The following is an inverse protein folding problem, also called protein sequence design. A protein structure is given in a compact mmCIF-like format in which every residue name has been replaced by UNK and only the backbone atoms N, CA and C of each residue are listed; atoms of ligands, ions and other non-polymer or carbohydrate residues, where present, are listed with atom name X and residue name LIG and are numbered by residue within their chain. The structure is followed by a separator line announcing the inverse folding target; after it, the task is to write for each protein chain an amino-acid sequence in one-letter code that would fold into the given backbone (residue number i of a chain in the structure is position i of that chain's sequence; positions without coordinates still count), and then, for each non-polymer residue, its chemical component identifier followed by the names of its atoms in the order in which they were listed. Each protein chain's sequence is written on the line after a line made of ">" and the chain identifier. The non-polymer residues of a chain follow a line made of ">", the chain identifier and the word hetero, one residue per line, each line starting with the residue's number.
data_IF_595022182518
#
_entry.id   IF_595022182518
#
_cell.length_a   1.000
_cell.length_b   1.000
_cell.length_c   1.000
_cell.angle_alpha   90.00
_cell.angle_beta   90.00
_cell.angle_gamma   90.00
#
_symmetry.space_group_name_H-M   'P 1'
#
loop_
_entity.id
_entity.type
_entity.pdbx_description
1 polymer ?
#
# COMPACT_ATOMS: atom_id res chain seq x y z
N UNK A 1 -31.07 7.38 36.25
CA UNK A 1 -30.16 7.59 35.96
C UNK A 1 -31.03 6.85 34.35
N UNK A 2 -31.28 7.61 33.53
CA UNK A 2 -31.82 7.25 32.05
C UNK A 2 -31.44 6.14 30.93
N UNK A 3 -32.35 5.46 30.47
CA UNK A 3 -31.63 4.45 29.45
C UNK A 3 -30.73 5.63 28.12
N UNK A 4 -31.15 6.66 28.14
CA UNK A 4 -29.84 7.38 27.43
C UNK A 4 -28.47 7.37 27.92
N UNK A 5 -28.45 7.60 29.14
CA UNK A 5 -26.22 7.59 29.33
C UNK A 5 -25.98 6.66 28.91
N UNK A 6 -26.50 5.02 29.20
CA UNK A 6 -26.05 3.79 29.07
C UNK A 6 -25.78 3.54 27.36
N UNK A 7 -27.10 4.50 26.12
CA UNK A 7 -26.90 4.25 25.26
C UNK A 7 -25.31 4.95 24.48
N UNK A 8 -25.47 6.04 25.15
CA UNK A 8 -24.07 6.74 24.63
C UNK A 8 -22.55 6.28 25.08
N UNK A 9 -22.77 5.24 26.82
CA UNK A 9 -21.25 4.81 26.52
C UNK A 9 -20.98 3.78 25.85
N UNK A 10 -21.86 3.07 25.33
CA UNK A 10 -21.86 1.87 24.50
C UNK A 10 -21.35 2.09 23.06
N UNK A 11 -21.90 3.27 22.86
CA UNK A 11 -21.01 4.27 21.50
C UNK A 11 -19.96 4.78 21.42
N UNK A 12 -19.45 5.20 22.70
CA UNK A 12 -18.40 5.48 23.17
C UNK A 12 -17.18 4.50 23.07
N UNK A 13 -17.74 3.05 23.76
CA UNK A 13 -16.75 1.97 24.10
C UNK A 13 -16.33 1.36 22.53
N UNK A 14 -17.89 1.38 22.27
CA UNK A 14 -17.53 0.82 20.55
C UNK A 14 -16.82 1.78 19.51
N UNK A 15 -16.37 2.78 19.46
CA UNK A 15 -15.79 4.19 18.91
C UNK A 15 -14.57 3.52 19.65
N UNK A 16 -14.08 4.00 21.01
CA UNK A 16 -12.71 3.32 21.28
C UNK A 16 -12.53 2.22 20.99
N UNK A 17 -13.25 0.97 20.95
CA UNK A 17 -12.39 -0.34 20.44
C UNK A 17 -12.15 -0.24 18.63
N UNK A 18 -13.04 0.17 18.05
CA UNK A 18 -12.64 0.01 16.45
C UNK A 18 -11.20 1.04 16.45
N UNK A 19 -11.04 2.59 17.46
CA UNK A 19 -9.78 3.17 17.20
C UNK A 19 -8.60 2.11 17.52
N UNK A 20 -8.85 1.63 18.73
CA UNK A 20 -7.80 0.62 19.37
C UNK A 20 -7.25 -0.27 18.10
N UNK A 21 -8.15 -0.73 17.28
CA UNK A 21 -7.94 -2.05 15.87
C UNK A 21 -7.13 -1.19 15.01
N UNK A 22 -7.90 0.01 14.65
CA UNK A 22 -7.04 0.68 13.60
C UNK A 22 -5.60 1.16 14.29
N UNK A 23 -5.66 1.69 15.04
CA UNK A 23 -4.64 2.44 15.78
C UNK A 23 -3.40 1.31 16.03
N UNK A 24 -3.64 0.37 16.19
CA UNK A 24 -2.84 -0.84 16.32
C UNK A 24 -2.26 -1.29 14.70
N UNK A 25 -2.90 -1.58 13.95
CA UNK A 25 -2.53 -1.52 12.66
C UNK A 25 -1.67 -0.54 11.62
N UNK A 26 -2.26 0.70 11.90
CA UNK A 26 -1.63 1.42 11.34
C UNK A 26 -0.32 2.04 12.20
N UNK A 27 -0.42 1.88 13.36
CA UNK A 27 1.00 2.29 14.22
C UNK A 27 1.89 0.99 13.73
N UNK A 28 1.69 -0.22 13.95
CA UNK A 28 2.40 -1.42 13.45
C UNK A 28 3.40 -1.48 11.88
N UNK A 29 2.17 -0.46 11.21
CA UNK A 29 2.82 -0.17 9.88
C UNK A 29 3.51 0.90 9.53
N UNK A 30 3.19 1.84 10.57
CA UNK A 30 4.71 3.33 10.97
C UNK A 30 5.30 3.15 11.43
N UNK A 31 5.84 2.11 12.43
CA UNK A 31 6.63 1.33 13.13
C UNK A 31 7.56 0.46 11.97
N UNK A 32 7.01 -0.51 11.65
CA UNK A 32 7.51 -0.99 10.82
C UNK A 32 8.10 -0.66 9.52
N UNK A 33 7.82 0.83 8.87
CA UNK A 33 8.21 1.53 8.09
C UNK A 33 9.48 2.81 8.73
N UNK A 34 9.57 2.81 10.07
CA UNK A 34 10.03 3.16 10.93
C UNK A 34 11.42 2.92 10.93
N UNK A 35 11.02 1.53 11.70
CA UNK A 35 12.15 0.76 11.96
C UNK A 35 13.18 -0.11 11.08
N UNK A 36 12.66 0.28 9.95
CA UNK A 36 13.00 0.12 8.07
C UNK A 36 14.14 0.87 7.97
N UNK A 37 14.33 2.29 8.01
CA UNK A 37 14.53 3.41 8.13
C UNK A 37 15.65 3.89 8.92
N UNK A 38 15.45 3.43 10.20
CA UNK A 38 16.57 3.58 11.18
C UNK A 38 17.71 2.77 11.91
N UNK A 39 17.31 1.07 11.48
CA UNK A 39 17.77 0.18 11.66
C UNK A 39 18.17 -0.83 10.39
N UNK A 40 18.38 0.07 9.45
CA UNK A 40 19.55 -0.61 8.08
C UNK A 40 20.75 -0.50 8.49
N UNK A 41 21.28 -0.82 9.61
CA UNK A 41 22.70 -1.09 9.67
C UNK A 41 23.82 -1.15 8.81
N UNK A 42 24.72 -0.41 8.25
CA UNK A 42 25.71 -1.02 7.43
C UNK A 42 26.59 -2.39 7.82
N UNK A 43 25.30 -3.67 7.06
CA UNK A 43 26.58 -4.55 7.42
C UNK A 43 27.56 -4.60 6.16
N UNK A 44 28.61 -4.85 6.44
CA UNK A 44 29.76 -4.73 5.59
C UNK A 44 29.56 -6.27 4.70
N UNK A 45 28.92 -6.75 3.71
CA UNK A 45 29.08 -7.87 3.13
C UNK A 45 30.24 -8.08 2.62
N UNK A 46 31.16 -9.01 2.77
CA UNK A 46 31.83 -9.64 1.65
C UNK A 46 31.50 -10.06 0.54
N UNK A 47 32.04 -10.16 -0.41
CA UNK A 47 31.59 -10.48 -1.63
C UNK A 47 31.48 -11.93 -1.92
N UNK A 48 29.93 -12.29 -1.79
CA UNK A 48 29.87 -13.92 -2.77
C UNK A 48 28.54 -13.60 -3.56
N UNK A 49 28.72 -13.07 -4.48
CA UNK A 49 27.51 -13.43 -6.30
C UNK A 49 27.16 -11.93 -6.08
N UNK A 50 26.74 -11.49 -7.15
CA UNK A 50 26.54 -10.72 -7.53
C UNK A 50 24.78 -10.64 -7.96
N UNK A 51 24.05 -9.99 -7.28
CA UNK A 51 22.54 -9.84 -7.76
C UNK A 51 22.83 -9.78 -9.39
N UNK A 52 21.71 -10.28 -10.46
CA UNK A 52 22.01 -9.97 -11.45
C UNK A 52 21.58 -8.11 -11.26
N UNK A 53 22.39 -7.47 -11.33
CA UNK A 53 22.43 -5.69 -11.91
C UNK A 53 21.74 -5.92 -13.46
N UNK A 54 20.27 -6.32 -13.81
CA UNK A 54 19.44 -5.90 -14.95
C UNK A 54 19.99 -4.88 -16.29
N UNK A 55 21.41 -4.44 -16.15
CA UNK A 55 21.50 -3.73 -17.19
C UNK A 55 20.59 -3.35 -18.43
N UNK A 56 20.16 -2.79 -18.32
CA UNK A 56 18.50 -2.63 -19.37
C UNK A 56 19.36 -1.79 -20.86
N UNK A 57 20.13 -2.11 -21.44
CA UNK A 57 21.08 -2.29 -22.92
C UNK A 57 20.53 -3.51 -23.42
N UNK A 58 18.95 -3.61 -23.69
CA UNK A 58 18.77 -4.48 -25.01
C UNK A 58 17.96 -3.57 -25.82
N UNK A 59 18.05 -3.06 -26.92
CA UNK A 59 17.60 -2.47 -28.48
C UNK A 59 17.37 -3.08 -28.98
N UNK A 60 15.77 -3.75 -27.94
CA UNK A 60 14.52 -4.35 -28.94
C UNK A 60 13.85 -3.33 -29.31
N UNK A 61 13.37 -3.80 -30.92
CA UNK A 61 12.85 -2.67 -31.34
C UNK A 61 11.48 -2.55 -31.14
N UNK A 62 11.21 -1.08 -30.97
CA UNK A 62 10.34 -0.31 -30.83
C UNK A 62 8.84 -0.42 -31.49
N UNK A 63 7.65 -1.03 -30.48
CA UNK A 63 6.40 -1.22 -30.87
C UNK A 63 5.93 0.46 -31.57
N UNK A 64 5.47 0.44 -33.05
CA UNK A 64 5.24 1.50 -33.57
C UNK A 64 3.74 1.78 -32.98
N UNK A 65 3.80 2.66 -31.80
CA UNK A 65 2.78 3.17 -30.86
C UNK A 65 2.97 4.57 -30.95
N UNK A 66 2.00 5.21 -31.74
CA UNK A 66 2.62 6.49 -32.18
C UNK A 66 3.45 7.81 -31.01
N UNK A 67 4.73 8.47 -31.80
CA UNK A 67 5.54 8.78 -31.61
C UNK A 67 5.29 10.73 -31.78
N UNK A 68 3.82 11.21 -31.12
CA UNK A 68 3.39 12.65 -30.59
C UNK A 68 3.04 12.71 -29.74
N UNK A 69 3.62 13.29 -28.56
CA UNK A 69 3.05 13.65 -27.26
C UNK A 69 4.14 14.47 -26.53
N UNK A 70 3.44 15.90 -26.74
CA UNK A 70 4.05 17.14 -25.96
C UNK A 70 4.48 16.74 -24.32
N UNK A 71 5.48 16.36 -24.19
CA UNK A 71 6.73 16.41 -22.62
C UNK A 71 5.83 17.15 -21.57
N UNK A 72 4.31 16.96 -21.01
CA UNK A 72 4.14 17.74 -20.12
C UNK A 72 2.82 17.14 -19.46
N UNK A 73 2.45 15.69 -19.89
CA UNK A 73 1.34 15.35 -19.08
C UNK A 73 1.65 14.74 -18.32
N UNK A 74 0.81 15.11 -16.88
CA UNK A 74 0.76 13.88 -15.82
C UNK A 74 0.67 12.64 -16.63
N UNK A 75 1.23 11.24 -16.04
CA UNK A 75 1.13 10.13 -16.58
C UNK A 75 0.38 9.13 -15.23
N UNK A 76 -0.29 8.90 -16.07
CA UNK A 76 -1.63 7.42 -15.57
C UNK A 76 -0.89 6.16 -15.02
N UNK A 77 -0.95 5.91 -14.05
CA UNK A 77 -0.51 4.33 -13.33
C UNK A 77 -1.54 3.18 -13.45
N UNK A 78 -1.47 2.49 -13.68
CA UNK A 78 -2.64 1.32 -12.38
C UNK A 78 -1.55 0.31 -11.64
N UNK A 79 -2.28 0.63 -10.48
CA UNK A 79 -1.52 -0.54 -9.35
C UNK A 79 -2.34 -1.28 -9.02
N UNK A 80 -1.25 -2.72 -8.60
CA UNK A 80 -2.14 -3.51 -8.10
C UNK A 80 -0.93 -4.29 -7.39
N UNK A 81 -1.18 -5.14 -6.27
CA UNK A 81 -0.07 -5.86 -5.17
C UNK A 81 -0.46 -7.37 -5.28
N UNK A 82 0.72 -8.11 -5.44
CA UNK A 82 0.09 -9.47 -5.23
C UNK A 82 0.92 -10.08 -4.16
N UNK A 83 0.38 -10.73 -3.07
CA UNK A 83 1.46 -11.63 -2.62
C UNK A 83 2.07 -12.81 -3.47
N UNK A 84 3.48 -13.02 -2.68
CA UNK A 84 3.91 -14.14 -3.48
C UNK A 84 3.85 -15.62 -2.47
N UNK A 85 3.57 -15.43 -1.20
CA UNK A 85 3.17 -16.52 -0.25
C UNK A 85 2.04 -17.16 -0.02
N UNK A 86 1.21 -16.64 -1.06
CA UNK A 86 -0.14 -17.12 -1.41
C UNK A 86 -0.41 -18.54 -1.91
N UNK A 87 -0.64 -19.95 -0.89
CA UNK A 87 -0.48 -20.95 -0.82
C UNK A 87 -1.38 -22.09 -1.94
N UNK A 88 -2.96 -20.98 -2.19
CA UNK A 88 -4.01 -21.94 -2.94
C UNK A 88 -4.43 -20.66 -4.01
N UNK A 89 -4.01 -19.57 -4.29
CA UNK A 89 -4.18 -18.65 -4.56
C UNK A 89 -2.74 -17.77 -5.54
N UNK A 90 -2.59 -18.50 -6.39
CA UNK A 90 -1.55 -17.96 -7.01
C UNK A 90 -1.47 -16.47 -8.10
N UNK A 91 -2.01 -15.99 -8.03
CA UNK A 91 -2.63 -14.26 -8.24
C UNK A 91 -1.55 -13.64 -8.79
N UNK A 92 -0.47 -14.36 -8.59
CA UNK A 92 1.02 -14.02 -9.37
C UNK A 92 0.67 -14.42 -10.92
N UNK A 93 0.00 -15.25 -11.51
CA UNK A 93 -0.17 -16.10 -12.30
C UNK A 93 -1.02 -14.85 -13.37
N UNK A 94 -2.03 -14.57 -12.92
CA UNK A 94 -2.69 -13.44 -13.15
C UNK A 94 -2.22 -12.17 -13.64
N UNK A 95 -1.18 -11.85 -12.75
CA UNK A 95 -0.26 -10.50 -13.06
C UNK A 95 -0.25 -9.91 -14.32
N UNK A 96 0.36 -10.71 -15.38
CA UNK A 96 1.04 -10.53 -16.85
C UNK A 96 -0.25 -9.99 -17.49
N UNK A 97 -1.28 -10.31 -17.04
CA UNK A 97 -2.23 -10.54 -18.36
C UNK A 97 -3.17 -9.27 -18.06
N UNK A 98 -2.99 -9.06 -16.52
CA UNK A 98 -3.91 -7.86 -15.93
C UNK A 98 -2.69 -6.62 -16.30
N UNK A 99 -1.24 -6.40 -16.33
CA UNK A 99 -0.46 -5.69 -16.70
C UNK A 99 -0.87 -5.13 -17.84
N UNK A 100 -0.90 -6.19 -19.20
CA UNK A 100 -1.24 -6.29 -20.58
C UNK A 100 -2.22 -5.61 -20.55
N UNK A 101 -3.25 -6.11 -20.00
CA UNK A 101 -4.99 -5.44 -20.26
C UNK A 101 -5.18 -4.27 -19.42
N UNK A 102 -4.39 -3.21 -18.52
CA UNK A 102 -4.08 -2.03 -18.21
C UNK A 102 -3.35 -1.13 -19.39
N UNK A 103 -2.14 -1.42 -20.25
CA UNK A 103 -1.54 -0.96 -20.81
C UNK A 103 -2.27 -0.94 -22.00
N UNK A 104 -2.91 -1.90 -22.73
CA UNK A 104 -4.13 -1.50 -23.44
C UNK A 104 -5.02 -0.14 -23.44
N UNK A 105 -5.54 -0.18 -22.10
CA UNK A 105 -6.02 0.96 -22.13
C UNK A 105 -5.56 2.70 -21.76
N UNK A 106 -4.29 2.73 -21.59
CA UNK A 106 -3.17 3.56 -21.65
C UNK A 106 -2.52 3.94 -20.51
N UNK A 107 -2.82 3.08 -19.63
CA UNK A 107 -2.17 2.93 -17.84
C UNK A 107 -0.94 2.24 -18.16
N UNK A 108 0.51 2.85 -17.39
CA UNK A 108 1.71 2.20 -17.20
C UNK A 108 1.22 1.21 -15.61
N UNK A 109 1.20 -0.03 -15.98
CA UNK A 109 1.29 -0.96 -15.21
C UNK A 109 1.84 -1.08 -13.98
N UNK A 110 1.64 -0.99 -12.30
CA UNK A 110 2.61 -1.32 -11.59
C UNK A 110 2.08 -2.15 -10.74
N UNK A 111 3.34 -3.45 -10.75
CA UNK A 111 2.48 -5.03 -10.03
C UNK A 111 3.59 -4.32 -8.77
N UNK A 112 3.27 -4.68 -7.72
CA UNK A 112 3.59 -4.49 -5.98
C UNK A 112 3.87 -6.38 -6.17
N UNK A 113 4.65 -6.96 -6.02
CA UNK A 113 5.17 -8.34 -5.21
C UNK A 113 5.65 -8.12 -3.80
N UNK A 114 4.89 -9.03 -3.22
CA UNK A 114 4.89 -8.82 -1.41
C UNK A 114 5.13 -10.49 -0.51
N UNK A 115 6.02 -10.10 -0.24
CA UNK A 115 6.46 -10.97 0.34
C UNK A 115 7.57 -11.39 1.34
N UNK A 116 8.57 -12.77 1.44
CA UNK A 116 9.51 -12.74 1.79
C UNK A 116 10.04 -13.17 1.25
N UNK A 117 11.48 -12.76 0.55
CA UNK A 117 12.14 -12.56 -0.59
C UNK A 117 13.46 -13.12 -0.22
N UNK A 118 13.37 -12.96 1.12
CA UNK A 118 15.00 -13.78 1.85
C UNK A 118 15.10 -15.10 2.36
N UNK A 119 13.32 -15.47 2.81
CA UNK A 119 13.57 -16.84 2.52
C UNK A 119 13.85 -17.85 1.58
N UNK A 120 13.02 -17.02 -0.11
CA UNK A 120 13.93 -17.61 -1.26
C UNK A 120 15.14 -17.84 -1.64
N UNK A 121 16.21 -17.73 -0.44
CA UNK A 121 17.48 -18.05 -0.43
C UNK A 121 18.16 -17.47 -2.05
N UNK A 122 17.74 -16.39 -2.45
CA UNK A 122 18.23 -15.34 -3.44
C UNK A 122 17.15 -16.48 -5.10
N UNK A 123 16.86 -17.34 -4.81
CA UNK A 123 16.28 -18.22 -5.97
C UNK A 123 14.23 -17.44 -6.16
N UNK A 124 14.59 -16.79 -7.01
CA UNK A 124 13.14 -16.66 -7.13
C UNK A 124 12.09 -17.78 -7.58
N UNK A 125 10.66 -18.62 -7.13
CA UNK A 125 10.21 -19.62 -7.73
C UNK A 125 9.80 -19.22 -9.31
N UNK A 126 9.96 -20.28 -9.57
CA UNK A 126 9.68 -20.12 -11.44
C UNK A 126 8.57 -19.54 -11.95
N UNK A 127 7.39 -19.86 -11.49
CA UNK A 127 5.62 -18.93 -11.23
C UNK A 127 5.98 -16.99 -11.41
N UNK A 128 6.95 -16.89 -10.45
CA UNK A 128 7.29 -15.03 -10.28
C UNK A 128 8.15 -14.86 -11.34
N UNK A 129 9.16 -15.85 -11.23
CA UNK A 129 10.40 -15.58 -12.43
C UNK A 129 9.62 -14.97 -14.10
N UNK A 130 8.76 -16.32 -13.93
CA UNK A 130 7.96 -16.15 -15.22
C UNK A 130 7.23 -14.76 -15.18
N UNK A 131 5.95 -14.69 -14.15
CA UNK A 131 5.61 -13.16 -14.15
C UNK A 131 6.02 -12.23 -14.50
N UNK A 132 7.29 -11.94 -13.76
CA UNK A 132 8.00 -10.91 -13.93
C UNK A 132 8.40 -10.65 -15.57
N UNK A 133 9.20 -11.77 -15.62
CA UNK A 133 9.54 -12.02 -17.20
C UNK A 133 8.21 -11.21 -18.31
N UNK A 134 7.17 -11.70 -18.40
CA UNK A 134 5.77 -11.39 -18.78
C UNK A 134 5.59 -10.18 -18.85
N UNK A 135 5.32 -9.86 -17.06
CA UNK A 135 5.39 -8.35 -17.20
C UNK A 135 6.10 -7.55 -18.03
N UNK A 136 7.47 -7.49 -17.60
CA UNK A 136 8.43 -6.54 -17.83
C UNK A 136 8.14 -6.58 -19.73
N UNK A 137 7.96 -7.64 -20.86
CA UNK A 137 7.80 -7.75 -21.52
C UNK A 137 6.46 -6.95 -22.09
N UNK A 138 5.68 -6.83 -21.58
CA UNK A 138 4.32 -5.62 -21.70
C UNK A 138 4.53 -4.35 -21.13
N UNK A 139 5.61 -4.16 -21.01
CA UNK A 139 6.01 -2.93 -20.35
C UNK A 139 5.73 -2.34 -19.32
N UNK A 140 4.87 -3.26 -18.36
CA UNK A 140 4.66 -3.02 -16.97
C UNK A 140 5.87 -2.99 -15.95
N UNK A 141 5.68 -2.32 -15.11
CA UNK A 141 6.80 -1.91 -14.16
C UNK A 141 6.87 -2.88 -12.43
N UNK A 142 7.52 -3.75 -12.53
CA UNK A 142 7.58 -4.21 -11.13
C UNK A 142 8.68 -3.94 -10.12
N UNK A 143 7.68 -3.82 -8.48
CA UNK A 143 8.57 -3.78 -7.82
C UNK A 143 8.38 -4.61 -6.62
N UNK A 144 9.30 -4.75 -5.79
CA UNK A 144 9.25 -5.69 -4.59
C UNK A 144 9.15 -4.92 -3.14
N UNK A 145 8.46 -5.63 -2.64
CA UNK A 145 7.83 -5.42 -1.15
C UNK A 145 8.19 -6.16 0.12
N UNK A 146 9.30 -6.32 0.94
CA UNK A 146 9.48 -7.26 1.53
C UNK A 146 9.03 -7.10 2.55
N UNK A 147 8.55 -8.36 3.25
CA UNK A 147 7.73 -8.57 4.75
C UNK A 147 7.47 -9.75 5.01
N UNK A 148 7.38 -10.06 6.36
CA UNK A 148 7.48 -11.55 6.44
C UNK A 148 6.06 -12.16 5.74
N UNK A 149 6.30 -13.75 5.78
CA UNK A 149 4.84 -14.13 5.03
C UNK A 149 3.39 -14.12 5.54
N UNK A 150 3.78 -14.31 6.90
CA UNK A 150 2.51 -13.98 7.68
C UNK A 150 1.68 -13.03 6.93
N UNK A 151 2.25 -11.89 7.18
CA UNK A 151 1.81 -10.33 6.43
C UNK A 151 1.33 -10.11 5.41
N UNK A 152 2.21 -11.08 4.34
CA UNK A 152 2.17 -10.69 2.32
C UNK A 152 0.93 -10.91 2.14
N UNK A 153 -0.30 -11.25 2.46
CA UNK A 153 -1.93 -11.06 2.20
C UNK A 153 -2.09 -9.77 2.10
N UNK A 154 -2.32 -9.53 3.75
CA UNK A 154 -2.52 -8.43 4.69
C UNK A 154 -1.79 -7.20 3.83
N UNK A 155 -0.68 -7.64 3.64
CA UNK A 155 0.26 -5.95 2.88
C UNK A 155 -0.36 -6.34 1.93
N UNK A 156 -0.45 -7.12 1.07
CA UNK A 156 -0.56 -6.49 -0.04
C UNK A 156 -2.06 -6.25 -0.55
N UNK A 157 -3.45 -6.08 0.33
CA UNK A 157 -4.34 -5.61 0.50
C UNK A 157 -4.35 -3.85 0.96
N UNK A 158 -3.49 -4.05 1.99
CA UNK A 158 -3.29 -2.89 2.47
C UNK A 158 -2.43 -1.67 1.62
N UNK A 159 -1.51 -2.38 1.08
CA UNK A 159 -0.74 -1.25 -0.14
C UNK A 159 -1.85 -0.18 -1.33
N UNK A 160 -3.02 -1.30 -1.58
CA UNK A 160 -3.99 -0.12 -2.15
C UNK A 160 -4.66 0.97 -1.55
N UNK A 161 -4.74 0.75 -0.16
CA UNK A 161 -5.10 1.95 0.30
C UNK A 161 -4.08 3.00 0.37
N UNK A 162 -2.71 2.71 0.75
CA UNK A 162 -1.52 3.24 0.81
C UNK A 162 -0.20 3.67 -0.12
N UNK A 163 -0.81 3.62 -1.86
CA UNK A 163 -0.14 3.56 -2.35
C UNK A 163 0.40 4.88 -2.73
N UNK A 164 -0.11 5.79 -2.45
CA UNK A 164 0.35 7.32 -2.64
C UNK A 164 1.54 7.45 -1.42
N UNK A 165 2.15 6.79 -0.90
CA UNK A 165 3.17 7.01 0.18
C UNK A 165 3.99 5.86 0.18
N UNK A 166 3.71 4.50 -0.88
CA UNK A 166 5.33 4.19 -1.44
C UNK A 166 6.09 5.15 -1.86
N UNK A 167 7.19 4.79 -1.42
CA UNK A 167 8.05 5.34 -2.22
C UNK A 167 9.02 4.97 -3.35
N UNK A 168 7.94 5.04 -4.77
CA UNK A 168 8.29 4.79 -6.14
C UNK A 168 8.90 5.71 -6.74
N UNK A 169 10.10 5.69 -7.03
CA UNK A 169 10.60 6.84 -7.52
C UNK A 169 10.73 7.48 -9.07
N UNK A 170 9.75 6.64 -9.92
CA UNK A 170 9.40 7.05 -11.29
C UNK A 170 7.80 7.33 -10.67
N UNK A 171 7.59 7.52 -9.87
CA UNK A 171 6.01 8.16 -9.55
C UNK A 171 6.26 10.24 -9.22
N UNK A 172 5.82 10.72 -9.76
CA UNK A 172 5.57 12.25 -9.22
C UNK A 172 4.55 12.38 -8.58
N UNK A 173 4.32 13.59 -7.82
CA UNK A 173 2.86 14.09 -6.82
C UNK A 173 1.69 14.24 -7.92
N UNK A 174 2.24 14.90 -9.15
CA UNK A 174 0.89 15.19 -9.75
C UNK A 174 0.67 14.02 -11.17
N UNK A 175 1.30 12.86 -10.71
CA UNK A 175 1.04 11.82 -11.81
C UNK A 175 -0.48 10.90 -11.31
N UNK A 176 -1.39 10.33 -11.70
CA UNK A 176 -2.47 9.86 -11.98
C UNK A 176 -2.27 8.31 -10.45
N UNK A 177 -2.93 8.01 -9.64
CA UNK A 177 -2.66 6.46 -9.50
C UNK A 177 -4.20 5.90 -9.61
N UNK A 178 -4.46 4.77 -10.10
CA UNK A 178 -5.35 3.86 -10.23
C UNK A 178 -5.26 2.58 -9.61
N UNK A 179 -5.93 2.18 -8.35
CA UNK A 179 -5.35 1.31 -7.52
C UNK A 179 -6.64 -0.05 -8.63
N UNK A 180 -6.37 -1.16 -7.79
CA UNK A 180 -7.21 -2.38 -8.68
C UNK A 180 -6.39 -3.69 -8.34
N UNK A 181 -7.13 -4.46 -8.04
CA UNK A 181 -7.12 -5.82 -7.46
C UNK A 181 -6.08 -6.55 -8.60
N UNK A 182 -5.30 -7.67 -8.25
CA UNK A 182 -4.98 -8.40 -9.39
C UNK A 182 -5.44 -8.72 -9.94
N UNK A 183 -6.59 -9.71 -9.67
CA UNK A 183 -7.64 -10.36 -10.43
C UNK A 183 -9.19 -10.02 -11.06
N UNK A 184 -8.84 -8.37 -11.02
CA UNK A 184 -10.03 -7.76 -11.60
C UNK A 184 -9.40 -6.81 -13.09
N UNK A 185 -10.14 -7.63 -14.26
CA UNK A 185 -9.41 -7.53 -15.71
C UNK A 185 -10.20 -6.04 -15.82
N UNK A 186 -9.74 -4.83 -16.70
CA UNK A 186 -10.56 -3.87 -17.02
C UNK A 186 -10.63 -4.17 -18.37
N UNK A 187 -11.80 -3.98 -18.99
CA UNK A 187 -12.70 -4.37 -20.37
C UNK A 187 -12.85 -3.26 -20.74
N UNK A 188 -13.49 -1.96 -20.05
CA UNK A 188 -14.01 -1.02 -21.45
C UNK A 188 -12.71 0.19 -20.49
N UNK A 189 -12.54 0.70 -21.70
CA UNK A 189 -11.56 2.18 -21.33
C UNK A 189 -12.39 3.33 -20.80
N UNK A 190 -13.51 3.25 -20.88
CA UNK A 190 -14.29 4.45 -21.16
C UNK A 190 -14.83 5.05 -19.35
N UNK A 191 -14.65 3.80 -18.95
CA UNK A 191 -15.23 3.49 -17.57
C UNK A 191 -13.81 3.56 -16.67
N UNK A 192 -12.61 4.37 -16.73
CA UNK A 192 -11.39 4.57 -16.24
C UNK A 192 -10.52 5.57 -16.86
N UNK A 193 -12.12 6.60 -18.03
CA UNK A 193 -11.48 8.00 -18.39
C UNK A 193 -11.17 9.11 -17.18
N UNK A 194 -10.28 9.79 -16.97
CA UNK A 194 -10.70 10.86 -16.10
C UNK A 194 -11.78 11.96 -16.63
N UNK A 195 -12.99 11.83 -15.81
CA UNK A 195 -13.87 12.96 -16.47
C UNK A 195 -13.09 14.68 -17.04
N UNK A 196 -14.10 15.19 -17.58
CA UNK A 196 -13.30 16.97 -17.97
C UNK A 196 -13.54 17.63 -16.52
N UNK A 197 -14.70 17.19 -16.02
CA UNK A 197 -15.76 17.61 -14.60
C UNK A 197 -14.90 17.33 -13.42
N UNK A 198 -13.84 16.04 -13.34
CA UNK A 198 -12.98 15.66 -12.07
C UNK A 198 -11.84 15.91 -12.75
N UNK A 199 -11.33 16.87 -12.25
CA UNK A 199 -9.58 16.76 -13.04
C UNK A 199 -8.32 16.26 -11.71
N UNK A 200 -9.06 16.24 -11.12
CA UNK A 200 -8.25 15.13 -9.56
C UNK A 200 -8.63 14.12 -9.16
N UNK A 201 -9.38 13.55 -10.14
CA UNK A 201 -9.68 11.95 -10.10
C UNK A 201 -11.01 11.45 -9.97
N UNK A 202 -11.68 10.20 -9.99
CA UNK A 202 -12.87 9.84 -9.89
C UNK A 202 -12.40 8.32 -8.80
N UNK A 203 -13.67 8.44 -7.85
CA UNK A 203 -13.47 7.30 -7.40
C UNK A 203 -14.82 6.26 -8.06
N UNK A 204 -14.22 4.92 -9.20
CA UNK A 204 -15.75 4.31 -9.37
C UNK A 204 -15.73 3.15 -8.34
N UNK A 205 -16.51 3.30 -7.76
CA UNK A 205 -17.49 2.52 -6.98
C UNK A 205 -18.69 1.57 -7.85
N UNK A 206 -18.14 0.22 -8.04
CA UNK A 206 -18.81 -0.72 -8.35
C UNK A 206 -19.59 -1.82 -7.49
N UNK A 207 -20.71 -2.13 -6.74
CA UNK A 207 -21.28 -2.33 -5.81
C UNK A 207 -20.77 -4.24 -6.19
N UNK A 208 -19.57 -4.42 -5.62
CA UNK A 208 -19.05 -5.58 -4.87
C UNK A 208 -19.30 -6.01 -3.22
N UNK A 209 -20.03 -7.39 -2.84
CA UNK A 209 -19.79 -7.71 -2.01
C UNK A 209 -20.55 -7.05 -0.76
N UNK A 210 -21.62 -8.11 -0.39
CA UNK A 210 -23.40 -7.75 0.81
C UNK A 210 -22.43 -7.30 2.12
N UNK A 211 -22.95 -7.90 3.56
CA UNK A 211 -22.98 -7.96 4.62
C UNK A 211 -21.49 -8.69 5.18
N UNK A 212 -20.59 -8.69 5.70
CA UNK A 212 -19.91 -9.35 6.99
C UNK A 212 -19.96 -9.55 7.86
N UNK A 213 -19.33 -10.17 9.01
CA UNK A 213 -19.90 -10.56 10.30
C UNK A 213 -18.63 -10.63 10.82
N UNK A 214 -18.12 -9.78 11.96
CA UNK A 214 -17.15 -9.57 12.88
C UNK A 214 -17.55 -9.28 14.13
N UNK A 215 -16.77 -10.28 15.10
CA UNK A 215 -17.12 -9.69 16.54
C UNK A 215 -18.92 -9.85 16.47
N UNK A 216 -19.81 -10.91 16.27
CA UNK A 216 -21.11 -10.71 16.24
C UNK A 216 -21.64 -9.25 15.97
N UNK A 217 -20.73 -8.52 14.93
CA UNK A 217 -21.20 -7.38 14.04
C UNK A 217 -21.37 -7.25 12.64
N UNK A 218 -22.81 -7.23 11.93
CA UNK A 218 -22.49 -6.78 10.61
C UNK A 218 -22.56 -6.07 10.10
N UNK A 219 -21.10 -5.59 9.22
CA UNK A 219 -20.80 -4.87 8.67
C UNK A 219 -21.00 -4.50 7.15
N UNK A 220 -20.93 -3.59 6.80
CA UNK A 220 -21.46 -3.20 5.03
C UNK A 220 -20.11 -3.33 4.29
N UNK A 221 -20.00 -4.14 3.59
CA UNK A 221 -18.61 -4.24 3.00
C UNK A 221 -18.81 -2.99 1.93
N UNK A 222 -17.74 -2.03 2.08
CA UNK A 222 -17.49 -0.56 1.15
C UNK A 222 -17.58 -1.39 0.02
N UNK A 223 -18.03 -1.20 -1.56
CA UNK A 223 -17.43 -1.67 -2.73
C UNK A 223 -15.74 -0.95 -3.23
N UNK A 224 -15.09 -2.28 -2.85
CA UNK A 224 -13.57 -1.88 -3.44
C UNK A 224 -13.80 -1.02 -4.99
N UNK A 225 -13.84 -0.05 -5.02
CA UNK A 225 -13.70 0.82 -6.25
C UNK A 225 -12.53 0.34 -7.04
N UNK A 226 -12.06 1.29 -8.41
CA UNK A 226 -11.02 1.84 -8.57
C UNK A 226 -11.17 3.51 -8.01
N UNK A 227 -9.73 3.82 -7.46
CA UNK A 227 -9.42 5.33 -6.78
C UNK A 227 -8.27 5.26 -7.90
N UNK A 228 -8.49 6.65 -8.72
CA UNK A 228 -7.92 7.01 -9.68
C UNK A 228 -7.76 8.54 -9.18
N UNK A 229 -6.82 8.82 -8.74
CA UNK A 229 -6.64 10.36 -8.11
C UNK A 229 -4.91 10.66 -8.16
N UNK A 230 -4.73 11.63 -8.42
CA UNK A 230 -3.41 12.45 -8.30
C UNK A 230 -3.19 11.96 -6.49
N UNK A 231 -1.45 11.70 -7.09
CA UNK A 231 -0.71 11.20 -5.84
C UNK A 231 -0.79 12.17 -4.78
N UNK A 232 -0.48 13.50 -5.25
CA UNK A 232 -0.58 14.17 -3.76
C UNK A 232 -1.87 14.09 -2.97
N UNK A 233 -3.29 14.43 -3.84
CA UNK A 233 -4.44 14.17 -3.31
C UNK A 233 -4.86 12.59 -2.85
N UNK A 234 -4.20 11.40 -3.23
CA UNK A 234 -4.60 10.62 -1.93
C UNK A 234 -3.73 10.56 -1.22
N UNK A 235 -2.30 11.53 -0.62
CA UNK A 235 -1.74 11.55 0.55
C UNK A 235 -2.57 12.67 1.50
N UNK A 236 -3.17 13.70 0.81
CA UNK A 236 -3.93 14.67 1.20
C UNK A 236 -5.17 14.22 2.28
N UNK A 237 -6.11 12.81 1.21
CA UNK A 237 -7.06 12.25 1.81
C UNK A 237 -6.72 11.03 3.15
N UNK A 238 -5.56 10.58 2.55
CA UNK A 238 -5.48 9.36 4.27
C UNK A 238 -4.94 10.26 5.42
N UNK A 239 -4.07 11.48 5.30
CA UNK A 239 -3.67 12.33 5.75
C UNK A 239 -4.78 13.52 6.63
N UNK A 240 -5.55 13.45 6.08
CA UNK A 240 -6.71 14.48 6.18
C UNK A 240 -8.20 13.67 6.87
N UNK A 241 -7.57 12.21 7.01
CA UNK A 241 -8.79 11.63 8.02
C UNK A 241 -9.06 11.76 8.97
N UNK A 242 -10.01 12.04 9.76
CA UNK A 242 -9.99 12.25 11.35
C UNK A 242 -9.32 11.34 12.14
N UNK A 243 -9.32 10.10 11.65
CA UNK A 243 -7.92 8.77 11.83
C UNK A 243 -7.01 9.36 12.13
N UNK A 244 -6.59 10.16 11.26
CA UNK A 244 -5.20 10.69 11.39
C UNK A 244 -5.18 11.60 12.39
N UNK A 245 -5.89 12.35 12.95
CA UNK A 245 -5.76 13.53 13.68
C UNK A 245 -5.94 13.10 14.62
N UNK A 246 -6.70 11.81 14.92
CA UNK A 246 -7.06 11.46 16.31
C UNK A 246 -5.48 10.56 16.87
N UNK A 247 -5.15 10.20 15.77
CA UNK A 247 -3.72 9.37 15.84
C UNK A 247 -2.76 10.38 16.30
N UNK A 248 -2.33 11.24 16.00
CA UNK A 248 -1.55 12.54 16.30
C UNK A 248 -1.72 13.00 17.30
N UNK A 249 -2.77 13.28 18.16
CA UNK A 249 -3.65 13.75 19.11
C UNK A 249 -3.04 12.70 20.20
N UNK A 250 -3.00 11.46 20.01
CA UNK A 250 -3.35 10.61 20.83
C UNK A 250 -1.38 9.99 21.06
N UNK A 251 -0.63 10.48 20.05
CA UNK A 251 0.76 10.12 20.06
C UNK A 251 1.21 11.11 21.25
N UNK A 252 1.15 12.44 20.64
CA UNK A 252 1.35 13.76 21.44
C UNK A 252 0.87 13.61 23.07
N UNK A 253 -0.11 12.82 23.14
CA UNK A 253 -0.43 12.66 24.64
C UNK A 253 0.62 11.86 25.53
N UNK A 254 0.69 10.74 24.69
CA UNK A 254 1.78 9.60 25.37
C UNK A 254 3.02 10.18 25.37
N UNK A 255 3.67 10.99 24.60
CA UNK A 255 5.03 11.28 24.68
C UNK A 255 5.02 12.50 25.98
N UNK A 256 4.18 13.12 26.29
CA UNK A 256 4.09 14.14 27.24
C UNK A 256 3.80 13.65 28.76
N UNK A 257 3.59 12.46 28.46
CA UNK A 257 2.90 11.77 29.99
C UNK A 257 4.37 10.81 30.28
N UNK A 258 5.21 9.97 29.03
CA UNK A 258 6.41 9.76 29.37
C UNK A 258 8.01 10.44 29.73
N UNK A 259 7.33 12.11 29.82
CA UNK A 259 8.34 12.84 29.80
C UNK A 259 7.92 13.61 31.46
N UNK A 260 7.22 12.91 31.71
CA UNK A 260 6.50 13.29 33.16
C UNK A 260 7.19 12.80 34.42
N UNK A 261 7.34 11.45 33.78
CA UNK A 261 7.40 10.31 34.85
C UNK A 261 8.79 10.48 35.49
N UNK A 262 9.79 10.14 34.43
CA UNK A 262 11.53 10.74 34.32
C UNK A 262 12.26 11.85 35.27
N UNK A 263 10.58 12.55 35.64
CA UNK A 263 11.63 13.99 36.46
C UNK A 263 10.98 13.80 37.93
N UNK A 264 10.44 12.79 38.07
CA UNK A 264 9.99 12.36 39.54
C UNK A 264 10.58 11.28 40.12
N UNK A 265 11.93 10.50 39.65
CA UNK A 265 12.74 9.70 40.09
C UNK A 265 13.81 9.61 40.66
N UNK A 266 14.60 11.31 40.42
CA UNK A 266 16.05 11.45 40.78
C UNK A 266 16.36 12.25 42.14
N UNK A 267 15.42 12.37 43.15
CA UNK A 267 15.32 13.06 44.26
C UNK A 267 15.11 11.63 45.75
N UNK A 268 16.18 10.73 45.57
CA UNK A 268 16.13 9.96 46.90
C UNK A 268 16.87 8.81 46.70
N UNK A 269 18.28 9.57 46.84
CA UNK A 269 20.04 8.59 46.96
C UNK A 269 20.39 9.21 47.77
N UNK A 270 20.14 9.18 49.19
CA UNK A 270 20.70 9.93 50.31
C UNK A 270 21.58 8.57 50.53
N UNK A 271 22.90 8.93 50.49
CA UNK A 271 23.68 7.50 51.05
C UNK A 271 23.74 7.79 53.24
N UNK A 272 23.79 6.95 53.49
CA UNK A 272 24.26 6.85 54.95
C UNK A 272 25.31 6.04 55.06
N UNK A 273 26.39 6.29 55.69
CA UNK A 273 27.33 5.71 56.26
C UNK A 273 27.34 4.63 57.68
#
# INVERSE_FOLDING_TARGET
>A
MSKLKRTEQNILRRRLCFLCSCLFIVATIIAGLFGFYFFGGSSTISPTRPIPTYSSHESRSKPLFLKNRIETTSKQYAVFACSISAPVAAYCFYTPIITFAWRRLGYQAIVIFVGDFKALNGTQPDHIRLAVEWITRFGGIVHYFQCDEAYAIKISQTIRVFIGFLPLPFINDDDFLLTTDSDLLPLRREQYMLRKDYPDGFIVNRWCCGTFKMRNKTYHMFPMGHLHIKRKVWRAMVLASTVHQELVNMTSKQGNQVFKTNETSQADNKYEY
#
